data_IF_451786182686
#
_entry.id   IF_451786182686
#
_cell.length_a   1.000
_cell.length_b   1.000
_cell.length_c   1.000
_cell.angle_alpha   90.00
_cell.angle_beta   90.00
_cell.angle_gamma   90.00
#
_symmetry.space_group_name_H-M   'P 1'
#
loop_
_entity.id
_entity.type
_entity.pdbx_description
1 polymer ?
#
# COMPACT_ATOMS: atom_id res chain seq x y z
N UNK A 1 -31.95 45.04 -21.74
CA UNK A 1 -30.33 44.46 -21.13
C UNK A 1 -30.17 43.13 -20.47
N UNK A 2 -29.36 42.06 -20.86
CA UNK A 2 -29.51 41.14 -19.85
C UNK A 2 -27.95 41.29 -19.08
N UNK A 3 -27.83 41.24 -17.91
CA UNK A 3 -26.14 41.53 -17.00
C UNK A 3 -25.71 39.84 -16.93
N UNK A 4 -24.57 40.09 -17.98
CA UNK A 4 -24.10 39.61 -18.79
C UNK A 4 -22.85 39.06 -17.37
N UNK A 5 -22.93 39.54 -16.19
CA UNK A 5 -21.55 39.39 -15.06
C UNK A 5 -21.98 38.75 -13.58
N UNK A 6 -22.89 38.13 -14.09
CA UNK A 6 -23.45 36.86 -12.86
C UNK A 6 -22.93 35.78 -13.24
N UNK A 7 -21.50 35.33 -12.75
CA UNK A 7 -20.94 34.14 -12.53
C UNK A 7 -21.83 33.53 -11.35
N UNK A 8 -22.76 32.36 -11.97
CA UNK A 8 -23.78 31.08 -10.93
C UNK A 8 -22.74 31.23 -9.91
N UNK A 9 -22.94 31.13 -8.26
CA UNK A 9 -22.09 31.17 -7.33
C UNK A 9 -21.12 28.97 -7.59
N UNK A 10 -20.06 29.49 -7.42
CA UNK A 10 -19.38 27.71 -7.26
C UNK A 10 -20.07 26.86 -6.04
N UNK A 11 -20.02 25.77 -6.93
CA UNK A 11 -20.71 24.73 -5.83
C UNK A 11 -20.11 24.89 -4.35
N UNK A 12 -21.00 24.97 -3.34
CA UNK A 12 -19.95 25.33 -2.10
C UNK A 12 -20.60 24.00 -1.23
N UNK A 13 -20.48 22.64 -1.70
CA UNK A 13 -21.15 21.40 -0.98
C UNK A 13 -19.63 20.65 -0.40
N UNK A 14 -19.57 19.83 0.74
CA UNK A 14 -18.39 19.29 1.13
C UNK A 14 -19.26 17.61 -0.12
N UNK A 15 -17.22 17.33 -0.63
CA UNK A 15 -17.70 16.26 -0.87
C UNK A 15 -17.05 14.92 -0.40
N UNK A 16 -17.36 14.17 -0.35
CA UNK A 16 -17.27 12.62 0.14
C UNK A 16 -16.08 11.87 -0.81
N UNK A 17 -15.02 11.72 -0.04
CA UNK A 17 -13.98 10.62 -0.65
C UNK A 17 -13.66 9.44 -0.84
N UNK A 18 -14.62 8.35 -1.75
CA UNK A 18 -14.62 6.63 -1.84
C UNK A 18 -13.27 6.10 -2.40
N UNK A 19 -12.45 5.24 -1.32
CA UNK A 19 -11.54 4.85 -1.80
C UNK A 19 -12.12 3.06 -2.16
N UNK A 20 -12.10 2.49 -3.53
CA UNK A 20 -12.61 1.39 -3.69
C UNK A 20 -11.65 0.58 -4.25
N UNK A 21 -11.39 -0.32 -3.45
CA UNK A 21 -10.29 -1.31 -4.01
C UNK A 21 -10.34 -2.51 -5.21
N UNK A 22 -9.68 -3.04 -5.57
CA UNK A 22 -10.53 -3.87 -7.01
C UNK A 22 -10.96 -5.08 -6.33
N UNK A 23 -12.13 -5.83 -6.76
CA UNK A 23 -12.20 -7.47 -5.81
C UNK A 23 -10.66 -7.92 -5.85
N UNK A 24 -11.03 -8.90 -4.84
CA UNK A 24 -9.20 -9.88 -4.89
C UNK A 24 -9.75 -10.80 -5.20
N UNK A 25 -8.38 -11.11 -6.28
CA UNK A 25 -7.96 -12.27 -7.42
C UNK A 25 -7.30 -13.27 -6.73
N UNK A 26 -7.58 -14.31 -7.17
CA UNK A 26 -6.74 -15.72 -7.32
C UNK A 26 -6.67 -16.22 -5.99
N UNK A 27 -5.30 -16.82 -5.44
CA UNK A 27 -5.32 -17.85 -4.37
C UNK A 27 -3.70 -17.75 -4.35
N UNK A 28 -3.23 -16.77 -3.52
CA UNK A 28 -1.87 -16.71 -3.01
C UNK A 28 -1.90 -16.33 -1.58
N UNK A 29 -0.34 -16.65 -1.37
CA UNK A 29 0.25 -16.48 0.01
C UNK A 29 1.46 -15.81 -0.52
N UNK A 30 1.35 -14.33 0.46
CA UNK A 30 2.44 -13.22 0.46
C UNK A 30 3.36 -13.54 1.77
N UNK A 31 4.58 -13.71 1.83
CA UNK A 31 5.22 -13.39 3.26
C UNK A 31 6.00 -12.46 2.52
N UNK A 32 6.17 -11.18 3.19
CA UNK A 32 7.36 -10.31 3.41
C UNK A 32 7.82 -9.93 4.35
N UNK A 33 9.39 -9.37 4.39
CA UNK A 33 10.27 -9.10 5.32
C UNK A 33 11.51 -8.46 4.87
N UNK A 34 11.62 -7.60 5.49
CA UNK A 34 12.94 -6.67 4.76
C UNK A 34 13.05 -5.06 4.98
N UNK A 35 13.94 -4.62 4.27
CA UNK A 35 14.35 -3.11 3.85
C UNK A 35 14.41 -2.29 2.67
N UNK A 36 14.08 -1.08 2.17
CA UNK A 36 14.21 -0.45 1.13
C UNK A 36 14.81 0.85 1.95
N UNK A 37 15.21 1.67 1.10
CA UNK A 37 15.66 3.17 1.18
C UNK A 37 14.40 3.84 0.10
N UNK A 38 13.27 4.39 0.94
CA UNK A 38 12.18 4.81 0.59
C UNK A 38 12.69 6.29 -0.62
N UNK A 39 11.62 6.19 -1.00
CA UNK A 39 12.03 7.51 -2.17
C UNK A 39 12.43 9.40 -0.92
N UNK A 40 12.02 9.34 -0.41
CA UNK A 40 12.49 10.40 0.72
C UNK A 40 14.11 10.44 1.12
N UNK A 41 14.59 8.84 0.70
CA UNK A 41 15.83 8.87 1.33
C UNK A 41 16.11 7.74 2.93
N UNK A 42 14.97 7.67 3.36
CA UNK A 42 14.82 6.84 4.62
C UNK A 42 15.03 5.45 4.40
N UNK A 43 15.34 4.89 5.83
CA UNK A 43 15.02 3.42 5.88
C UNK A 43 14.01 3.33 6.46
N UNK A 44 13.10 2.51 5.41
CA UNK A 44 12.02 1.67 5.43
C UNK A 44 12.34 0.24 5.86
N UNK A 45 11.56 -0.13 6.87
CA UNK A 45 11.35 -1.53 7.47
C UNK A 45 10.25 -2.08 7.07
N UNK A 46 9.82 -3.62 6.70
CA UNK A 46 8.36 -4.07 6.61
C UNK A 46 8.37 -5.29 6.99
N UNK A 47 7.16 -5.87 7.31
CA UNK A 47 6.86 -7.70 8.03
C UNK A 47 5.48 -7.63 7.46
N UNK A 48 5.30 -8.36 6.86
CA UNK A 48 4.17 -8.89 6.96
C UNK A 48 3.64 -10.45 6.43
N UNK A 49 2.32 -11.00 6.58
CA UNK A 49 1.88 -12.54 6.30
C UNK A 49 0.58 -11.89 5.60
N UNK A 50 0.25 -12.32 4.32
CA UNK A 50 -0.48 -12.14 3.89
C UNK A 50 -1.76 -13.51 2.92
N UNK A 51 -3.36 -13.64 3.09
CA UNK A 51 -3.44 -14.95 2.53
C UNK A 51 -4.74 -14.84 1.52
N UNK A 52 -4.71 -15.16 0.81
CA UNK A 52 -5.78 -15.29 -0.23
C UNK A 52 -6.20 -16.53 -0.79
N UNK A 53 -7.34 -16.56 -0.07
CA UNK A 53 -8.38 -17.93 -0.24
C UNK A 53 -10.28 -17.67 -0.07
N UNK A 54 -10.79 -18.62 -1.23
CA UNK A 54 -12.03 -17.66 -1.59
C UNK A 54 -12.40 -16.57 -2.21
N UNK A 55 -11.77 -15.85 -2.61
CA UNK A 55 -12.14 -14.40 -2.77
C UNK A 55 -11.67 -13.51 -1.55
N UNK A 56 -11.16 -13.86 -0.64
CA UNK A 56 -11.21 -13.06 0.67
C UNK A 56 -9.58 -13.02 0.99
N UNK A 57 -9.35 -12.11 1.31
CA UNK A 57 -8.00 -11.79 1.62
C UNK A 57 -8.05 -11.68 3.51
N UNK A 58 -6.70 -11.87 4.08
CA UNK A 58 -6.54 -12.33 5.76
C UNK A 58 -5.03 -12.49 5.91
N UNK A 59 -4.72 -11.36 7.02
CA UNK A 59 -2.94 -11.47 7.30
C UNK A 59 -2.86 -10.12 8.19
N UNK A 60 -1.88 -9.66 8.36
CA UNK A 60 -1.43 -8.34 8.71
C UNK A 60 -0.21 -8.23 7.68
N UNK A 61 -0.09 -6.22 8.00
CA UNK A 61 1.06 -5.91 7.11
C UNK A 61 1.92 -4.81 8.33
N UNK A 62 2.91 -4.23 8.10
CA UNK A 62 3.32 -3.81 8.99
C UNK A 62 4.64 -2.78 8.32
N UNK A 63 4.96 -1.76 8.67
CA UNK A 63 5.67 -0.84 8.01
C UNK A 63 6.31 -0.06 8.65
N UNK A 64 7.91 0.74 8.94
CA UNK A 64 8.65 1.72 9.84
C UNK A 64 9.03 2.50 8.47
N UNK A 65 9.14 3.97 8.28
CA UNK A 65 10.19 4.90 7.81
C UNK A 65 10.76 5.30 9.39
N UNK A 66 12.20 4.82 9.14
CA UNK A 66 12.52 5.30 10.49
C UNK A 66 13.35 6.52 10.33
N UNK A 67 12.92 7.52 9.17
CA UNK A 67 13.55 9.06 9.20
C UNK A 67 14.93 8.60 8.86
N UNK A 68 15.44 10.23 9.05
CA UNK A 68 15.28 11.22 10.22
C UNK A 68 13.99 12.60 8.71
N UNK A 69 13.47 12.34 7.86
CA UNK A 69 13.03 12.83 6.84
C UNK A 69 11.00 13.13 7.58
N UNK A 70 10.70 11.81 7.32
CA UNK A 70 9.59 11.82 7.44
C UNK A 70 9.66 10.08 8.17
N UNK A 71 9.72 9.85 9.60
CA UNK A 71 9.63 8.85 10.11
C UNK A 71 8.07 8.33 10.64
N UNK A 72 7.78 7.26 10.41
CA UNK A 72 6.08 6.78 10.09
C UNK A 72 6.01 5.50 10.26
N UNK A 73 5.40 5.06 11.64
CA UNK A 73 4.74 3.45 11.75
C UNK A 73 3.25 3.13 11.72
N UNK A 74 4.02 2.68 10.30
CA UNK A 74 1.73 1.74 9.78
C UNK A 74 1.89 0.48 10.03
N UNK A 75 0.70 0.20 10.91
CA UNK A 75 -0.14 -0.93 11.10
C UNK A 75 -1.57 -1.70 10.56
N UNK A 76 -1.72 -2.21 9.62
CA UNK A 76 -2.80 -3.00 9.52
C UNK A 76 -3.59 -3.16 10.10
N UNK A 77 -4.83 -2.53 10.40
CA UNK A 77 -6.04 -3.15 11.26
C UNK A 77 -6.76 -4.34 10.40
N UNK A 78 -7.10 -3.59 9.07
CA UNK A 78 -7.62 -4.85 8.42
C UNK A 78 -7.35 -4.75 7.05
N UNK A 79 -7.63 -6.18 6.06
CA UNK A 79 -7.62 -6.28 4.64
C UNK A 79 -8.87 -5.85 4.12
N UNK A 80 -8.58 -5.27 2.63
CA UNK A 80 -9.81 -4.58 1.92
C UNK A 80 -9.95 -5.99 1.14
N UNK A 81 -8.59 -6.09 0.23
CA UNK A 81 -8.80 -6.57 -0.84
C UNK A 81 -6.78 -7.35 -1.59
N UNK A 82 -6.72 -8.47 -1.94
CA UNK A 82 -5.53 -8.63 -2.79
C UNK A 82 -5.75 -8.80 -3.82
N UNK A 83 -4.69 -8.15 -4.88
CA UNK A 83 -4.92 -8.97 -6.04
C UNK A 83 -3.49 -9.83 -6.32
N UNK A 84 -3.67 -10.97 -6.07
CA UNK A 84 -2.19 -11.87 -6.41
C UNK A 84 -1.56 -12.09 -7.76
N UNK A 85 -0.53 -12.35 -7.96
CA UNK A 85 0.52 -12.15 -8.88
C UNK A 85 -0.29 -13.17 -10.35
N UNK A 86 -0.21 -12.48 -11.70
CA UNK A 86 -0.22 -13.53 -12.94
C UNK A 86 1.09 -13.96 -13.09
N UNK A 87 1.42 -14.87 -14.49
CA UNK A 87 2.22 -15.17 -15.43
C UNK A 87 2.44 -13.71 -16.09
N UNK A 88 1.79 -13.22 -16.11
CA UNK A 88 2.02 -11.90 -17.32
C UNK A 88 2.51 -10.25 -15.97
N UNK A 89 2.20 -10.46 -15.13
CA UNK A 89 1.95 -9.36 -13.75
C UNK A 89 2.90 -9.83 -12.79
N UNK A 90 3.76 -10.05 -12.37
CA UNK A 90 4.79 -11.19 -11.25
C UNK A 90 4.38 -10.34 -9.71
N UNK A 91 3.54 -9.19 -10.06
CA UNK A 91 3.36 -8.50 -9.00
C UNK A 91 1.92 -8.46 -8.04
N UNK A 92 1.89 -8.52 -6.57
CA UNK A 92 1.04 -8.85 -5.32
C UNK A 92 0.64 -6.97 -5.55
N UNK A 93 -0.42 -6.75 -5.01
CA UNK A 93 -1.18 -5.52 -4.60
C UNK A 93 -1.82 -5.87 -3.30
N UNK A 94 -1.64 -5.25 -2.31
CA UNK A 94 -2.34 -5.55 -0.98
C UNK A 94 -2.99 -4.16 -0.60
N UNK A 95 -4.44 -4.36 -0.32
CA UNK A 95 -5.23 -2.95 0.01
C UNK A 95 -6.09 -3.08 1.06
N UNK A 96 -5.77 -2.00 1.94
CA UNK A 96 -6.08 -2.25 3.63
C UNK A 96 -6.90 -0.87 4.45
N UNK A 97 -6.44 -0.97 5.64
CA UNK A 97 -6.95 -0.21 6.90
C UNK A 97 -6.23 -0.24 7.43
N UNK A 98 -5.20 0.54 8.48
CA UNK A 98 -4.32 0.83 8.78
C UNK A 98 -3.94 1.93 10.17
N UNK A 99 -3.65 2.18 11.35
CA UNK A 99 -3.24 2.96 12.29
C UNK A 99 -1.70 3.63 11.84
N UNK A 100 -1.41 5.02 11.67
CA UNK A 100 -0.20 5.64 11.79
C UNK A 100 0.08 6.34 12.89
N UNK A 101 1.20 5.66 13.39
CA UNK A 101 1.78 5.89 15.00
C UNK A 101 0.95 5.62 15.39
N UNK A 102 -0.30 4.23 15.60
CA UNK A 102 -1.01 3.80 16.76
C UNK A 102 -2.51 4.76 16.47
N UNK A 103 -2.95 5.52 15.87
CA UNK A 103 -4.02 6.35 15.49
C UNK A 103 -4.49 6.46 14.30
N UNK A 104 -5.81 7.16 14.02
CA UNK A 104 -6.59 7.35 12.98
C UNK A 104 -6.96 5.77 12.32
N UNK A 105 -7.77 6.11 11.06
CA UNK A 105 -7.90 5.14 9.94
C UNK A 105 -7.86 5.44 8.38
N UNK A 106 -6.67 4.89 7.96
CA UNK A 106 -5.75 5.26 7.12
C UNK A 106 -6.39 4.20 6.16
N UNK A 107 -6.22 3.99 4.47
CA UNK A 107 -5.73 3.50 3.60
C UNK A 107 -4.83 3.10 3.26
N UNK A 108 -4.63 2.34 3.17
CA UNK A 108 -2.92 1.70 2.48
C UNK A 108 -2.90 0.67 0.95
N UNK A 109 -1.96 1.17 0.06
CA UNK A 109 -2.14 0.10 -1.01
C UNK A 109 -0.16 -0.18 -1.00
N UNK A 110 0.24 -1.29 -0.26
CA UNK A 110 1.37 -2.22 -0.66
C UNK A 110 1.18 -2.59 -2.07
N UNK A 111 2.54 -2.95 -2.79
CA UNK A 111 2.86 -3.26 -3.84
C UNK A 111 4.22 -4.17 -3.70
N UNK A 112 4.28 -5.48 -4.13
CA UNK A 112 5.27 -6.63 -4.01
C UNK A 112 5.57 -6.97 -5.26
N UNK A 113 6.76 -7.16 -5.68
CA UNK A 113 7.39 -8.10 -6.77
C UNK A 113 8.00 -9.39 -5.99
N UNK A 114 8.15 -10.38 -6.08
CA UNK A 114 8.61 -11.34 -5.82
C UNK A 114 9.75 -11.85 -7.56
N UNK A 115 10.75 -11.49 -7.46
CA UNK A 115 11.82 -11.77 -8.42
C UNK A 115 12.98 -13.05 -8.60
N UNK A 116 12.03 -14.18 -7.61
CA UNK A 116 12.96 -15.06 -7.36
C UNK A 116 13.66 -15.42 -6.27
N UNK A 117 14.53 -16.31 -6.07
CA UNK A 117 15.24 -17.09 -4.78
C UNK A 117 15.98 -15.97 -4.12
N UNK A 118 15.66 -15.25 -2.69
CA UNK A 118 16.73 -15.07 -1.90
C UNK A 118 16.41 -13.33 -2.03
N UNK A 119 15.76 -12.60 -2.46
CA UNK A 119 15.04 -11.46 -1.93
C UNK A 119 15.84 -10.46 -3.12
N UNK A 120 16.88 -10.37 -3.84
CA UNK A 120 17.77 -9.32 -4.46
C UNK A 120 17.25 -8.87 -5.58
N UNK A 121 16.30 -9.64 -6.55
CA UNK A 121 15.27 -8.94 -7.36
C UNK A 121 13.86 -8.46 -6.97
N UNK A 122 13.46 -8.65 -5.64
CA UNK A 122 12.21 -8.28 -5.22
C UNK A 122 11.96 -6.74 -4.67
N UNK A 123 10.99 -6.19 -5.09
CA UNK A 123 10.68 -4.80 -4.82
C UNK A 123 9.31 -4.87 -3.39
N UNK A 124 9.43 -3.58 -2.98
CA UNK A 124 8.26 -3.05 -1.84
C UNK A 124 8.09 -2.01 -2.32
N UNK A 125 7.14 -1.39 -2.37
CA UNK A 125 6.20 0.02 -2.12
C UNK A 125 4.91 0.10 -1.25
N UNK A 126 4.81 1.19 -0.88
CA UNK A 126 3.54 1.28 0.05
C UNK A 126 3.55 2.84 0.06
N UNK A 127 2.29 2.98 -0.82
CA UNK A 127 1.42 4.22 -0.55
C UNK A 127 0.28 4.29 0.76
N UNK A 128 0.18 5.67 1.72
CA UNK A 128 -0.91 5.98 2.65
C UNK A 128 -2.04 6.87 1.91
N UNK A 129 -2.96 6.90 2.67
CA UNK A 129 -3.89 7.95 2.56
C UNK A 129 -3.76 9.48 2.87
N UNK A 130 -3.10 9.45 4.31
CA UNK A 130 -2.44 11.00 4.65
C UNK A 130 -1.48 11.30 3.47
N UNK A 131 -0.97 10.96 2.54
CA UNK A 131 0.23 11.25 1.77
C UNK A 131 1.26 10.62 1.73
N UNK A 132 1.95 9.53 2.44
CA UNK A 132 3.13 9.12 2.52
C UNK A 132 3.13 8.30 1.27
N UNK A 133 4.15 8.09 0.53
CA UNK A 133 5.03 6.91 -0.64
C UNK A 133 5.94 6.90 -0.10
N UNK A 134 6.44 5.73 -0.17
CA UNK A 134 7.89 4.93 -0.15
C UNK A 134 8.39 4.92 -1.53
N UNK A 135 8.06 5.02 -2.51
CA UNK A 135 8.10 4.59 -3.87
C UNK A 135 8.04 2.99 -3.60
N UNK A 136 8.17 2.19 -4.98
CA UNK A 136 8.43 1.34 -5.36
C UNK A 136 9.96 1.14 -5.50
N UNK A 137 10.60 0.38 -4.65
CA UNK A 137 11.83 0.36 -4.13
C UNK A 137 12.37 -1.11 -3.98
N UNK A 138 13.69 -1.52 -4.59
CA UNK A 138 14.33 -3.09 -4.32
C UNK A 138 14.89 -2.96 -3.21
N UNK A 139 14.42 -4.70 -2.44
CA UNK A 139 15.12 -4.87 -1.33
C UNK A 139 16.71 -4.53 -0.97
N UNK A 140 16.56 -3.83 0.18
CA UNK A 140 18.36 -3.65 0.52
C UNK A 140 18.41 -4.88 1.20
N UNK A 141 17.35 -5.83 1.81
CA UNK A 141 17.40 -6.64 2.81
C UNK A 141 15.91 -7.55 2.24
N UNK A 142 16.44 -8.97 2.78
CA UNK A 142 15.04 -9.53 3.21
C UNK A 142 14.77 -10.09 2.05
N UNK A 143 13.23 -10.31 2.04
CA UNK A 143 12.85 -11.47 1.26
C UNK A 143 10.88 -10.88 0.86
N UNK A 144 10.80 -11.31 -0.42
CA UNK A 144 9.30 -10.96 -0.86
C UNK A 144 8.76 -12.99 -1.08
N UNK A 145 7.83 -13.32 -0.55
CA UNK A 145 7.82 -15.10 -1.13
C UNK A 145 6.52 -14.44 -1.74
N UNK A 146 5.85 -15.21 -2.97
CA UNK A 146 4.33 -15.28 -3.09
C UNK A 146 4.58 -16.59 -3.73
N UNK A 147 3.19 -17.40 -2.89
CA UNK A 147 2.90 -18.79 -3.24
C UNK A 147 1.51 -18.58 -4.07
#
# INVERSE_FOLDING_TARGET
MQDLTAIPPEPSAVATKFWIPPASSGTCKITSSGSITAINGDRGTFNGEVHVANGLASGHESYQDRGPLEPEQVDSTSLLAVVCPTPAAPTAMIYGHATVDGTGDFIFLITVTDGGNGGKNDSYGIIVSDGYISGQEPLQSGNVNIR
#
